data_IF_097715461390
#
_entry.id   IF_097715461390
#
_cell.length_a   1.000
_cell.length_b   1.000
_cell.length_c   1.000
_cell.angle_alpha   90.00
_cell.angle_beta   90.00
_cell.angle_gamma   90.00
#
_symmetry.space_group_name_H-M   'P 1'
#
loop_
_entity.id
_entity.type
_entity.pdbx_description
1 polymer ?
2 polymer ?
3 non-polymer ?
4 water ?
#
# COMPACT_ATOMS: atom_id res chain seq x y z
N UNK A 17 -20.73 -19.42 0.46
CA UNK A 17 -21.61 -18.33 0.88
C UNK A 17 -21.98 -17.45 -0.32
N UNK A 18 -23.04 -16.67 -0.18
CA UNK A 18 -23.55 -15.91 -1.30
C UNK A 18 -22.80 -14.59 -1.43
N UNK A 19 -23.13 -13.83 -2.47
CA UNK A 19 -22.71 -12.44 -2.51
C UNK A 19 -23.60 -11.57 -1.63
N UNK A 20 -24.86 -11.96 -1.45
CA UNK A 20 -25.77 -11.20 -0.60
C UNK A 20 -25.56 -11.55 0.88
N UNK A 21 -25.42 -12.84 1.20
CA UNK A 21 -25.17 -13.23 2.57
C UNK A 21 -23.83 -12.69 3.08
N UNK A 22 -22.86 -12.48 2.19
CA UNK A 22 -21.59 -11.91 2.59
C UNK A 22 -21.76 -10.49 3.09
N UNK A 23 -22.57 -9.69 2.39
CA UNK A 23 -22.80 -8.31 2.80
C UNK A 23 -23.58 -8.26 4.10
N UNK A 24 -24.70 -9.01 4.17
CA UNK A 24 -25.52 -9.01 5.37
C UNK A 24 -24.74 -9.50 6.57
N UNK A 25 -23.88 -10.51 6.37
CA UNK A 25 -23.03 -10.97 7.47
C UNK A 25 -22.09 -9.87 7.93
N UNK A 26 -21.46 -9.16 6.99
CA UNK A 26 -20.61 -8.03 7.36
C UNK A 26 -21.42 -6.87 7.89
N UNK A 27 -22.62 -6.64 7.35
CA UNK A 27 -23.47 -5.56 7.84
C UNK A 27 -23.93 -5.82 9.26
N UNK A 28 -24.20 -7.08 9.60
CA UNK A 28 -24.67 -7.40 10.95
C UNK A 28 -23.54 -7.40 11.97
N UNK A 29 -22.30 -7.64 11.52
CA UNK A 29 -21.15 -7.70 12.41
C UNK A 29 -20.51 -6.34 12.66
N UNK A 30 -21.13 -5.26 12.20
CA UNK A 30 -20.53 -3.95 12.33
C UNK A 30 -20.45 -3.55 13.81
N UNK A 31 -19.33 -2.97 14.24
CA UNK A 31 -19.21 -2.53 15.63
C UNK A 31 -20.02 -1.28 15.88
N UNK A 32 -20.31 -0.96 17.14
CA UNK A 32 -21.08 0.24 17.45
C UNK A 32 -20.21 1.49 17.40
N UNK A 33 -20.87 2.63 17.56
CA UNK A 33 -20.20 3.94 17.59
C UNK A 33 -20.05 4.34 19.05
N UNK A 34 -18.81 4.36 19.53
CA UNK A 34 -18.52 4.65 20.93
C UNK A 34 -18.40 6.15 21.16
N UNK A 35 -18.49 6.54 22.42
CA UNK A 35 -18.42 7.93 22.86
C UNK A 35 -17.12 8.19 23.61
N UNK A 36 -16.72 9.46 23.64
CA UNK A 36 -15.51 9.89 24.33
C UNK A 36 -15.88 10.62 25.62
N UNK A 37 -14.87 11.19 26.27
CA UNK A 37 -15.08 11.91 27.52
C UNK A 37 -15.49 13.36 27.24
N UNK A 47 -1.13 16.81 24.56
CA UNK A 47 -1.27 16.13 25.84
C UNK A 47 -2.74 15.87 26.15
N UNK A 48 -3.57 16.91 25.96
CA UNK A 48 -5.00 16.77 26.23
C UNK A 48 -5.69 15.96 25.14
N UNK A 49 -5.36 16.24 23.87
CA UNK A 49 -5.99 15.52 22.77
C UNK A 49 -5.61 14.04 22.78
N UNK A 50 -4.33 13.73 23.04
CA UNK A 50 -3.91 12.34 23.12
C UNK A 50 -4.79 11.56 24.09
N UNK A 51 -5.14 12.16 25.22
CA UNK A 51 -5.91 11.46 26.23
C UNK A 51 -7.21 10.89 25.69
N UNK A 52 -7.94 11.70 24.93
CA UNK A 52 -9.23 11.24 24.40
C UNK A 52 -9.05 10.19 23.31
N UNK A 53 -7.94 10.25 22.57
CA UNK A 53 -7.74 9.33 21.45
C UNK A 53 -7.31 7.96 21.93
N UNK A 54 -6.52 7.89 23.00
CA UNK A 54 -6.08 6.59 23.52
C UNK A 54 -7.28 5.79 24.01
N UNK A 55 -8.05 6.41 24.92
CA UNK A 55 -9.24 5.75 25.45
C UNK A 55 -10.21 5.40 24.34
N UNK A 56 -10.30 6.24 23.30
CA UNK A 56 -11.20 5.95 22.20
C UNK A 56 -10.69 4.76 21.38
N UNK A 57 -9.42 4.75 21.05
CA UNK A 57 -8.86 3.65 20.25
C UNK A 57 -8.94 2.35 21.04
N UNK A 58 -8.44 2.37 22.26
CA UNK A 58 -8.38 1.21 23.16
C UNK A 58 -9.75 0.58 23.32
N UNK A 59 -10.76 1.39 23.56
CA UNK A 59 -12.12 0.83 23.75
C UNK A 59 -12.66 0.44 22.39
N UNK A 60 -12.09 1.03 21.35
CA UNK A 60 -12.64 0.78 19.99
C UNK A 60 -12.14 -0.55 19.38
N UNK A 61 -10.99 -0.98 19.82
CA UNK A 61 -10.39 -2.26 19.42
C UNK A 61 -11.10 -3.45 20.04
N UNK A 62 -11.61 -3.30 21.27
CA UNK A 62 -12.32 -4.40 21.91
C UNK A 62 -13.47 -4.86 21.03
N UNK A 63 -14.17 -3.90 20.40
CA UNK A 63 -15.25 -4.25 19.48
C UNK A 63 -14.71 -4.73 18.14
N UNK A 64 -13.53 -4.27 17.78
CA UNK A 64 -12.92 -4.69 16.50
C UNK A 64 -12.47 -6.13 16.63
N UNK A 65 -12.04 -6.56 17.82
CA UNK A 65 -11.67 -7.98 18.01
C UNK A 65 -12.92 -8.83 17.78
N UNK A 66 -14.03 -8.48 18.41
CA UNK A 66 -15.29 -9.25 18.24
C UNK A 66 -15.81 -9.17 16.80
N UNK A 67 -15.59 -8.07 16.11
CA UNK A 67 -16.02 -7.91 14.70
C UNK A 67 -15.16 -8.81 13.79
N UNK A 68 -13.87 -8.85 14.05
CA UNK A 68 -12.97 -9.68 13.28
C UNK A 68 -13.38 -11.15 13.36
N UNK A 69 -13.78 -11.61 14.54
CA UNK A 69 -14.19 -13.01 14.69
C UNK A 69 -15.44 -13.32 13.87
N UNK A 70 -16.26 -12.32 13.58
CA UNK A 70 -17.49 -12.50 12.82
C UNK A 70 -17.29 -12.29 11.32
N UNK A 71 -16.07 -12.03 10.87
CA UNK A 71 -15.82 -11.89 9.44
C UNK A 71 -15.69 -13.30 8.84
N UNK A 72 -16.41 -13.59 7.76
CA UNK A 72 -16.38 -14.96 7.20
C UNK A 72 -14.96 -15.39 6.89
N UNK A 73 -14.60 -16.59 7.38
CA UNK A 73 -13.30 -17.16 7.14
C UNK A 73 -12.23 -16.81 8.15
N UNK A 74 -12.46 -15.80 9.00
CA UNK A 74 -11.44 -15.38 9.94
C UNK A 74 -11.19 -16.45 11.00
N UNK A 75 -12.25 -16.92 11.64
CA UNK A 75 -12.12 -17.93 12.69
C UNK A 75 -11.58 -19.25 12.16
N UNK A 76 -11.59 -19.46 10.84
CA UNK A 76 -10.99 -20.67 10.28
C UNK A 76 -9.47 -20.67 10.41
N UNK A 77 -8.86 -19.50 10.59
CA UNK A 77 -7.42 -19.40 10.73
C UNK A 77 -6.99 -19.76 12.15
N UNK A 78 -5.68 -19.90 12.33
CA UNK A 78 -5.14 -20.24 13.63
C UNK A 78 -5.28 -19.06 14.59
N UNK A 79 -5.07 -19.35 15.89
CA UNK A 79 -5.04 -18.27 16.87
C UNK A 79 -3.85 -17.35 16.64
N UNK A 80 -2.71 -17.92 16.23
CA UNK A 80 -1.54 -17.08 15.95
C UNK A 80 -1.75 -16.27 14.68
N UNK A 81 -2.41 -16.84 13.68
CA UNK A 81 -2.67 -16.10 12.45
C UNK A 81 -3.65 -14.96 12.70
N UNK A 82 -4.69 -15.20 13.49
CA UNK A 82 -5.62 -14.12 13.84
C UNK A 82 -4.92 -12.99 14.58
N UNK A 83 -3.97 -13.34 15.46
CA UNK A 83 -3.24 -12.32 16.20
C UNK A 83 -2.40 -11.48 15.25
N UNK A 84 -1.66 -12.13 14.36
CA UNK A 84 -0.79 -11.39 13.44
C UNK A 84 -1.61 -10.52 12.48
N UNK A 85 -2.71 -11.05 11.97
CA UNK A 85 -3.55 -10.27 11.06
C UNK A 85 -4.08 -9.03 11.75
N UNK A 86 -4.42 -9.12 13.03
CA UNK A 86 -4.90 -7.96 13.76
C UNK A 86 -3.77 -7.07 14.26
N UNK A 87 -2.57 -7.61 14.44
CA UNK A 87 -1.46 -6.80 14.92
C UNK A 87 -1.09 -5.70 13.92
N UNK A 88 -1.18 -6.00 12.63
CA UNK A 88 -0.72 -5.08 11.60
C UNK A 88 -1.86 -4.36 10.88
N UNK A 89 -3.11 -4.71 11.15
CA UNK A 89 -4.25 -4.08 10.50
C UNK A 89 -5.15 -3.32 11.45
N UNK A 90 -4.84 -3.28 12.75
CA UNK A 90 -5.76 -2.70 13.71
C UNK A 90 -5.90 -1.20 13.52
N UNK A 91 -4.79 -0.50 13.24
CA UNK A 91 -4.88 0.94 13.04
C UNK A 91 -5.42 1.31 11.68
N UNK A 92 -5.20 0.46 10.67
CA UNK A 92 -5.82 0.68 9.37
C UNK A 92 -7.33 0.62 9.48
N UNK A 93 -7.86 -0.38 10.17
CA UNK A 93 -9.30 -0.52 10.33
C UNK A 93 -9.86 0.64 11.14
N UNK A 94 -9.15 1.06 12.18
CA UNK A 94 -9.60 2.20 12.97
C UNK A 94 -9.72 3.45 12.11
N UNK A 95 -8.74 3.68 11.23
CA UNK A 95 -8.74 4.90 10.41
C UNK A 95 -9.83 4.86 9.35
N UNK A 96 -9.97 3.74 8.65
CA UNK A 96 -11.02 3.66 7.63
C UNK A 96 -12.40 3.78 8.26
N UNK A 97 -12.53 3.37 9.53
CA UNK A 97 -13.80 3.55 10.22
C UNK A 97 -14.05 4.99 10.60
N UNK A 98 -13.02 5.68 11.08
CA UNK A 98 -13.14 7.11 11.36
C UNK A 98 -13.45 7.88 10.08
N UNK A 99 -12.81 7.50 8.96
CA UNK A 99 -13.07 8.18 7.70
C UNK A 99 -14.50 7.93 7.23
N UNK A 100 -15.02 6.73 7.49
CA UNK A 100 -16.37 6.40 7.02
C UNK A 100 -17.42 7.26 7.73
N UNK A 101 -17.38 7.31 9.06
CA UNK A 101 -18.34 8.12 9.80
C UNK A 101 -18.03 9.61 9.72
N UNK A 102 -16.85 10.00 9.22
CA UNK A 102 -16.54 11.39 8.96
C UNK A 102 -16.73 11.76 7.49
N UNK A 103 -17.17 10.82 6.66
CA UNK A 103 -17.29 11.08 5.23
C UNK A 103 -18.29 12.17 4.93
N UNK A 104 -19.33 12.29 5.74
CA UNK A 104 -20.37 13.27 5.51
C UNK A 104 -20.24 14.49 6.41
N UNK A 105 -19.05 14.73 6.94
CA UNK A 105 -18.72 15.96 7.66
C UNK A 105 -17.50 16.55 6.99
N UNK A 106 -17.67 17.23 5.85
CA UNK A 106 -16.52 17.66 5.05
C UNK A 106 -15.57 18.53 5.87
N UNK A 107 -14.27 18.40 5.56
CA UNK A 107 -13.24 19.12 6.28
C UNK A 107 -13.17 18.86 7.77
N UNK A 108 -13.84 17.82 8.27
CA UNK A 108 -13.84 17.50 9.68
C UNK A 108 -13.70 15.99 9.85
N UNK A 109 -13.44 15.59 11.09
CA UNK A 109 -13.26 14.18 11.44
C UNK A 109 -14.11 13.86 12.66
N UNK A 110 -15.02 12.90 12.51
CA UNK A 110 -15.94 12.53 13.58
C UNK A 110 -15.34 11.37 14.37
N UNK A 111 -14.43 11.71 15.29
CA UNK A 111 -13.88 10.70 16.18
C UNK A 111 -14.97 10.05 17.02
N UNK A 112 -15.96 10.84 17.44
CA UNK A 112 -17.10 10.35 18.19
C UNK A 112 -18.25 11.34 18.00
N UNK A 113 -19.49 10.91 18.23
CA UNK A 113 -20.62 11.85 18.10
C UNK A 113 -20.42 13.15 18.85
N UNK A 114 -19.77 13.08 20.03
CA UNK A 114 -19.45 14.26 20.81
C UNK A 114 -18.03 14.77 20.55
N UNK A 115 -17.28 14.11 19.66
CA UNK A 115 -15.90 14.50 19.35
C UNK A 115 -15.78 14.68 17.84
N UNK A 116 -16.32 15.78 17.34
CA UNK A 116 -16.20 16.17 15.94
C UNK A 116 -15.22 17.33 15.88
N UNK A 117 -14.03 17.07 15.37
CA UNK A 117 -12.93 18.03 15.41
C UNK A 117 -12.63 18.58 14.02
N UNK A 118 -12.21 19.83 13.98
CA UNK A 118 -11.89 20.51 12.73
C UNK A 118 -10.42 20.32 12.39
N UNK A 119 -10.02 20.84 11.21
CA UNK A 119 -8.66 20.67 10.74
C UNK A 119 -7.64 21.47 11.53
N UNK A 120 -8.09 22.41 12.37
CA UNK A 120 -7.18 23.24 13.14
C UNK A 120 -7.04 22.79 14.59
N UNK A 121 -7.76 21.75 15.00
CA UNK A 121 -7.71 21.24 16.37
C UNK A 121 -6.68 20.14 16.53
N UNK A 122 -5.53 20.26 15.88
CA UNK A 122 -4.49 19.24 15.97
C UNK A 122 -3.10 19.81 16.20
N UNK A 128 0.90 15.98 14.24
CA UNK A 128 -0.43 15.40 14.18
C UNK A 128 -1.17 15.80 12.92
N UNK A 129 -1.15 17.10 12.62
CA UNK A 129 -1.94 17.63 11.51
C UNK A 129 -1.59 16.94 10.20
N UNK A 130 -0.33 16.52 10.03
CA UNK A 130 0.05 15.77 8.83
C UNK A 130 -0.82 14.53 8.66
N UNK A 131 -0.98 13.75 9.74
CA UNK A 131 -1.86 12.58 9.68
C UNK A 131 -3.31 13.02 9.62
N UNK A 132 -3.64 14.17 10.20
CA UNK A 132 -5.02 14.69 10.13
C UNK A 132 -5.42 14.97 8.68
N UNK A 133 -4.55 15.66 7.94
CA UNK A 133 -4.88 16.02 6.56
C UNK A 133 -5.08 14.77 5.69
N UNK A 134 -4.35 13.70 5.99
CA UNK A 134 -4.49 12.48 5.21
C UNK A 134 -5.84 11.82 5.45
N UNK A 135 -6.31 11.82 6.70
CA UNK A 135 -7.64 11.29 6.99
C UNK A 135 -8.72 12.09 6.27
N UNK A 136 -8.56 13.41 6.21
CA UNK A 136 -9.56 14.23 5.53
C UNK A 136 -9.55 13.99 4.03
N UNK A 137 -8.36 13.91 3.42
CA UNK A 137 -8.27 13.63 2.00
C UNK A 137 -8.96 12.31 1.66
N UNK A 138 -8.74 11.28 2.48
CA UNK A 138 -9.43 10.00 2.27
C UNK A 138 -10.93 10.16 2.45
N UNK A 139 -11.34 10.92 3.48
CA UNK A 139 -12.76 11.17 3.69
C UNK A 139 -13.36 11.91 2.50
N UNK A 140 -12.67 12.94 2.01
CA UNK A 140 -13.14 13.67 0.83
C UNK A 140 -13.09 12.82 -0.43
N UNK A 141 -12.25 11.78 -0.45
CA UNK A 141 -12.16 10.91 -1.62
C UNK A 141 -13.31 9.91 -1.64
N UNK A 142 -13.61 9.30 -0.50
CA UNK A 142 -14.77 8.42 -0.42
C UNK A 142 -16.05 9.17 -0.80
N UNK A 143 -16.17 10.42 -0.35
CA UNK A 143 -17.32 11.23 -0.73
C UNK A 143 -17.33 11.51 -2.22
N UNK A 144 -16.16 11.75 -2.81
CA UNK A 144 -16.07 11.90 -4.26
C UNK A 144 -16.59 10.66 -4.98
N UNK A 145 -16.20 9.48 -4.51
CA UNK A 145 -16.70 8.27 -5.14
C UNK A 145 -18.10 7.88 -4.68
N UNK A 146 -18.63 8.56 -3.69
CA UNK A 146 -19.92 8.20 -3.11
C UNK A 146 -19.92 6.75 -2.64
N UNK A 147 -18.93 6.43 -1.81
CA UNK A 147 -18.79 5.08 -1.30
C UNK A 147 -20.02 4.67 -0.49
N UNK A 148 -20.49 3.44 -0.73
CA UNK A 148 -21.66 2.90 -0.05
C UNK A 148 -21.23 2.06 1.15
N UNK A 149 -22.14 1.93 2.11
CA UNK A 149 -21.86 1.10 3.27
C UNK A 149 -21.54 -0.34 2.91
N UNK A 150 -22.25 -0.90 1.93
CA UNK A 150 -21.99 -2.26 1.50
C UNK A 150 -20.57 -2.41 0.99
N UNK A 151 -20.04 -1.37 0.33
CA UNK A 151 -18.66 -1.41 -0.12
C UNK A 151 -17.69 -1.13 1.02
N UNK A 152 -18.11 -0.37 2.02
CA UNK A 152 -17.23 -0.06 3.14
C UNK A 152 -16.91 -1.32 3.93
N UNK A 153 -17.94 -2.11 4.28
CA UNK A 153 -17.72 -3.31 5.08
C UNK A 153 -16.85 -4.30 4.32
N UNK A 154 -16.91 -4.29 2.99
CA UNK A 154 -16.05 -5.16 2.20
C UNK A 154 -14.60 -4.66 2.23
N UNK A 155 -14.41 -3.36 2.00
CA UNK A 155 -13.06 -2.80 2.04
C UNK A 155 -12.43 -2.99 3.42
N UNK A 156 -13.23 -2.86 4.47
CA UNK A 156 -12.70 -3.01 5.83
C UNK A 156 -12.29 -4.45 6.08
N UNK A 157 -13.04 -5.42 5.54
CA UNK A 157 -12.67 -6.82 5.72
C UNK A 157 -11.43 -7.17 4.90
N UNK A 158 -11.26 -6.54 3.74
CA UNK A 158 -10.07 -6.81 2.93
C UNK A 158 -8.81 -6.35 3.67
N UNK A 159 -8.89 -5.19 4.33
CA UNK A 159 -7.75 -4.70 5.10
C UNK A 159 -7.36 -5.71 6.17
N UNK A 160 -8.35 -6.31 6.84
CA UNK A 160 -8.06 -7.25 7.91
C UNK A 160 -7.39 -8.52 7.39
N UNK A 161 -7.73 -8.95 6.18
CA UNK A 161 -7.19 -10.20 5.64
C UNK A 161 -5.95 -10.00 4.77
N UNK A 162 -5.72 -8.80 4.26
CA UNK A 162 -4.63 -8.56 3.33
C UNK A 162 -3.43 -7.86 3.97
N UNK A 163 -3.63 -7.13 5.06
CA UNK A 163 -2.54 -6.33 5.61
C UNK A 163 -1.39 -7.20 6.09
N UNK A 164 -1.65 -8.45 6.46
CA UNK A 164 -0.60 -9.31 6.98
C UNK A 164 -0.44 -10.62 6.25
N UNK A 165 -1.07 -10.75 5.08
CA UNK A 165 -0.98 -12.00 4.34
C UNK A 165 0.40 -12.19 3.72
N UNK A 166 1.06 -11.09 3.35
CA UNK A 166 2.40 -11.16 2.77
C UNK A 166 3.51 -11.04 3.81
N UNK A 167 3.17 -11.17 5.09
CA UNK A 167 4.16 -11.09 6.17
C UNK A 167 3.87 -12.13 7.24
N UNK A 176 1.48 -22.44 4.77
CA UNK A 176 1.29 -22.25 3.34
C UNK A 176 -0.15 -22.56 2.93
N UNK A 177 -0.71 -23.62 3.51
CA UNK A 177 -2.10 -23.98 3.22
C UNK A 177 -3.07 -22.93 3.73
N UNK A 178 -2.71 -22.23 4.81
CA UNK A 178 -3.59 -21.18 5.34
C UNK A 178 -3.58 -19.95 4.44
N UNK A 179 -2.45 -19.66 3.79
CA UNK A 179 -2.38 -18.49 2.91
C UNK A 179 -3.34 -18.63 1.73
N UNK A 180 -3.45 -19.84 1.17
CA UNK A 180 -4.38 -20.04 0.07
C UNK A 180 -5.82 -19.83 0.52
N UNK A 181 -6.13 -20.10 1.80
CA UNK A 181 -7.48 -19.89 2.29
C UNK A 181 -7.79 -18.41 2.44
N UNK A 182 -6.83 -17.63 2.97
CA UNK A 182 -7.03 -16.19 3.07
C UNK A 182 -7.30 -15.59 1.70
N UNK A 183 -6.50 -15.97 0.70
CA UNK A 183 -6.72 -15.48 -0.65
C UNK A 183 -8.02 -16.00 -1.24
N UNK A 184 -8.46 -17.19 -0.80
CA UNK A 184 -9.76 -17.69 -1.24
C UNK A 184 -10.88 -16.81 -0.71
N UNK A 185 -10.80 -16.42 0.57
CA UNK A 185 -11.79 -15.49 1.12
C UNK A 185 -11.70 -14.14 0.43
N UNK A 186 -10.47 -13.64 0.24
CA UNK A 186 -10.29 -12.37 -0.44
C UNK A 186 -10.93 -12.38 -1.83
N UNK A 187 -10.77 -13.49 -2.56
CA UNK A 187 -11.44 -13.62 -3.85
C UNK A 187 -12.95 -13.56 -3.70
N UNK A 188 -13.48 -14.10 -2.60
CA UNK A 188 -14.93 -14.04 -2.38
C UNK A 188 -15.38 -12.62 -2.10
N UNK A 189 -14.62 -11.88 -1.29
CA UNK A 189 -14.97 -10.49 -1.04
C UNK A 189 -14.86 -9.66 -2.32
N UNK A 190 -13.87 -9.96 -3.15
CA UNK A 190 -13.78 -9.30 -4.45
C UNK A 190 -15.00 -9.63 -5.31
N UNK A 191 -15.40 -10.90 -5.34
CA UNK A 191 -16.62 -11.26 -6.04
C UNK A 191 -17.82 -10.53 -5.47
N UNK A 192 -17.81 -10.22 -4.17
CA UNK A 192 -18.91 -9.49 -3.56
C UNK A 192 -18.91 -8.03 -3.97
N UNK A 193 -17.73 -7.40 -4.01
CA UNK A 193 -17.63 -6.01 -4.44
C UNK A 193 -18.17 -5.84 -5.85
N UNK A 194 -17.70 -6.69 -6.78
CA UNK A 194 -18.17 -6.60 -8.16
C UNK A 194 -19.68 -6.80 -8.21
N UNK A 195 -20.20 -7.78 -7.47
CA UNK A 195 -21.64 -8.02 -7.46
C UNK A 195 -22.39 -6.77 -7.03
N UNK A 196 -21.90 -6.07 -6.00
CA UNK A 196 -22.54 -4.85 -5.57
C UNK A 196 -22.49 -3.78 -6.66
N UNK A 197 -21.39 -3.71 -7.40
CA UNK A 197 -21.29 -2.73 -8.48
C UNK A 197 -22.18 -3.11 -9.65
N UNK A 198 -22.18 -4.39 -10.02
CA UNK A 198 -23.04 -4.82 -11.12
C UNK A 198 -24.51 -4.59 -10.80
N UNK A 199 -24.93 -4.91 -9.58
CA UNK A 199 -26.31 -4.68 -9.16
C UNK A 199 -26.66 -3.20 -9.13
N UNK A 200 -25.65 -2.32 -9.12
CA UNK A 200 -25.88 -0.88 -9.09
C UNK A 200 -26.00 -0.27 -10.48
N UNK A 201 -25.91 -1.08 -11.53
CA UNK A 201 -26.06 -0.60 -12.89
C UNK A 201 -24.78 -0.28 -13.62
N UNK A 202 -23.63 -0.54 -13.02
CA UNK A 202 -22.36 -0.25 -13.67
C UNK A 202 -22.04 -1.27 -14.75
N UNK A 203 -21.43 -0.82 -15.82
CA UNK A 203 -20.96 -1.73 -16.85
C UNK A 203 -19.65 -2.38 -16.43
N UNK A 204 -19.20 -3.35 -17.24
CA UNK A 204 -17.98 -4.07 -16.88
C UNK A 204 -16.78 -3.14 -16.79
N UNK A 205 -16.66 -2.18 -17.71
CA UNK A 205 -15.56 -1.24 -17.65
C UNK A 205 -15.63 -0.41 -16.38
N UNK A 206 -16.84 -0.07 -15.94
CA UNK A 206 -16.99 0.75 -14.74
C UNK A 206 -16.86 -0.07 -13.47
N UNK A 207 -17.23 -1.36 -13.52
CA UNK A 207 -17.02 -2.23 -12.37
C UNK A 207 -15.53 -2.43 -12.09
N UNK A 208 -14.75 -2.69 -13.13
CA UNK A 208 -13.31 -2.86 -12.94
C UNK A 208 -12.66 -1.56 -12.51
N UNK A 209 -13.11 -0.43 -13.07
CA UNK A 209 -12.53 0.86 -12.70
C UNK A 209 -12.83 1.20 -11.25
N UNK A 210 -14.06 0.95 -10.79
CA UNK A 210 -14.41 1.24 -9.41
C UNK A 210 -13.66 0.32 -8.45
N UNK A 211 -13.57 -0.96 -8.79
CA UNK A 211 -12.84 -1.90 -7.93
C UNK A 211 -11.38 -1.50 -7.82
N UNK A 212 -10.80 -0.96 -8.91
CA UNK A 212 -9.41 -0.51 -8.85
C UNK A 212 -9.28 0.76 -8.01
N UNK A 213 -10.20 1.71 -8.19
CA UNK A 213 -10.13 2.95 -7.41
C UNK A 213 -10.27 2.66 -5.92
N UNK A 214 -11.12 1.71 -5.56
CA UNK A 214 -11.30 1.39 -4.14
C UNK A 214 -10.04 0.76 -3.56
N UNK A 215 -9.45 -0.22 -4.25
CA UNK A 215 -8.30 -0.92 -3.73
C UNK A 215 -7.06 -0.02 -3.70
N UNK A 216 -6.92 0.88 -4.67
CA UNK A 216 -5.78 1.78 -4.68
C UNK A 216 -5.77 2.71 -3.47
N UNK A 217 -6.93 2.93 -2.84
CA UNK A 217 -6.98 3.77 -1.65
C UNK A 217 -6.40 3.05 -0.45
N UNK A 218 -6.48 1.71 -0.43
CA UNK A 218 -5.92 0.97 0.69
C UNK A 218 -4.42 1.17 0.79
N UNK A 219 -3.74 1.43 -0.33
CA UNK A 219 -2.33 1.74 -0.28
C UNK A 219 -2.07 3.05 0.46
N UNK A 220 -2.99 4.00 0.35
CA UNK A 220 -2.86 5.25 1.09
C UNK A 220 -3.28 5.07 2.55
N UNK A 221 -4.28 4.23 2.80
CA UNK A 221 -4.75 3.95 4.19
C UNK A 221 -3.62 3.25 4.95
N UNK A 222 -2.86 2.38 4.30
CA UNK A 222 -1.72 1.68 4.94
C UNK A 222 -0.60 2.67 5.24
N UNK A 223 -0.43 3.66 4.38
CA UNK A 223 0.61 4.69 4.57
C UNK A 223 0.22 5.54 5.76
N UNK A 224 -1.05 5.78 5.93
CA UNK A 224 -1.51 6.55 7.07
C UNK A 224 -1.24 5.81 8.38
N UNK A 225 -1.50 4.50 8.39
CA UNK A 225 -1.23 3.71 9.59
C UNK A 225 0.26 3.60 9.88
N UNK A 226 1.09 3.55 8.83
CA UNK A 226 2.54 3.51 9.04
C UNK A 226 3.01 4.77 9.73
N UNK A 227 2.55 5.94 9.28
CA UNK A 227 2.92 7.19 9.92
C UNK A 227 2.25 7.35 11.28
N UNK A 228 1.06 6.77 11.45
CA UNK A 228 0.41 6.81 12.75
C UNK A 228 1.04 5.90 13.78
N UNK A 229 1.70 4.83 13.34
CA UNK A 229 2.42 3.97 14.27
C UNK A 229 3.71 4.63 14.74
N UNK A 230 4.37 5.38 13.85
CA UNK A 230 5.56 6.13 14.27
C UNK A 230 5.19 7.27 15.20
N UNK A 231 4.01 7.86 15.02
CA UNK A 231 3.60 8.98 15.86
C UNK A 231 3.26 8.50 17.27
N UNK A 232 2.56 7.38 17.39
CA UNK A 232 2.24 6.82 18.69
C UNK A 232 3.43 6.17 19.36
N UNK A 233 4.41 5.70 18.58
CA UNK A 233 5.66 5.19 19.14
C UNK A 233 6.59 6.32 19.58
N UNK A 234 6.40 7.52 19.05
CA UNK A 234 7.09 8.71 19.51
C UNK A 234 6.37 9.37 20.69
N UNK A 235 5.34 8.73 21.23
CA UNK A 235 4.66 9.19 22.43
C UNK A 235 5.08 8.36 23.64
N UNK A 236 6.38 8.30 23.85
CA UNK A 236 6.96 7.52 24.93
C UNK A 236 8.38 7.98 25.25
N UNK A 243 -0.46 5.07 28.20
CA UNK A 243 -1.42 4.63 27.21
C UNK A 243 -2.37 3.58 27.76
N UNK A 244 -2.21 2.34 27.31
CA UNK A 244 -3.07 1.24 27.73
C UNK A 244 -2.35 -0.08 27.51
N UNK A 245 -2.65 -1.05 28.37
CA UNK A 245 -1.98 -2.35 28.29
C UNK A 245 -2.26 -3.02 26.94
N UNK A 246 -3.54 -3.11 26.56
CA UNK A 246 -3.88 -3.71 25.27
C UNK A 246 -3.25 -2.94 24.13
N UNK A 247 -3.23 -1.61 24.21
CA UNK A 247 -2.61 -0.80 23.18
C UNK A 247 -1.12 -1.12 23.06
N UNK A 248 -0.37 -0.85 24.14
CA UNK A 248 1.08 -1.05 24.16
C UNK A 248 1.49 -2.35 23.49
N UNK A 249 0.72 -3.42 23.71
CA UNK A 249 0.98 -4.67 23.01
C UNK A 249 0.95 -4.46 21.50
N UNK A 250 -0.10 -3.78 21.01
CA UNK A 250 -0.15 -3.41 19.60
C UNK A 250 0.99 -2.50 19.19
N UNK A 251 1.57 -1.77 20.13
CA UNK A 251 2.64 -0.84 19.79
C UNK A 251 3.97 -1.56 19.62
N UNK A 252 4.15 -2.69 20.31
CA UNK A 252 5.39 -3.45 20.25
C UNK A 252 5.45 -4.37 19.03
N UNK A 253 4.32 -4.63 18.37
CA UNK A 253 4.34 -5.47 17.17
C UNK A 253 5.02 -4.75 16.01
N UNK A 254 4.87 -3.44 15.92
CA UNK A 254 5.51 -2.67 14.85
C UNK A 254 6.85 -2.13 15.31
N UNK B 14 -2.69 10.82 -25.11
CA UNK B 14 -2.46 9.95 -23.97
C UNK B 14 -3.72 9.16 -23.61
N UNK B 15 -4.83 9.87 -23.40
CA UNK B 15 -6.08 9.21 -23.04
C UNK B 15 -6.65 8.42 -24.21
N UNK B 16 -6.28 8.77 -25.44
CA UNK B 16 -6.85 8.14 -26.63
C UNK B 16 -6.09 6.89 -27.05
N UNK B 17 -5.02 6.52 -26.35
CA UNK B 17 -4.28 5.32 -26.69
C UNK B 17 -5.13 4.07 -26.42
N UNK B 18 -4.97 3.06 -27.27
CA UNK B 18 -5.61 1.78 -27.01
C UNK B 18 -4.81 1.00 -25.97
N UNK B 19 -5.38 -0.12 -25.53
CA UNK B 19 -4.69 -0.97 -24.58
C UNK B 19 -3.36 -1.46 -25.14
N UNK B 20 -3.36 -1.91 -26.40
CA UNK B 20 -2.13 -2.40 -27.01
C UNK B 20 -1.11 -1.28 -27.18
N UNK B 21 -1.58 -0.07 -27.48
CA UNK B 21 -0.67 1.07 -27.56
C UNK B 21 -0.17 1.47 -26.18
N UNK B 22 -1.04 1.35 -25.16
CA UNK B 22 -0.61 1.60 -23.79
C UNK B 22 0.51 0.65 -23.39
N UNK B 23 0.31 -0.65 -23.62
CA UNK B 23 1.33 -1.63 -23.27
C UNK B 23 2.61 -1.37 -24.05
N UNK B 24 2.49 -1.19 -25.38
CA UNK B 24 3.67 -0.99 -26.21
C UNK B 24 4.48 0.20 -25.74
N UNK B 25 3.84 1.35 -25.55
CA UNK B 25 4.56 2.52 -25.07
C UNK B 25 5.20 2.28 -23.72
N UNK B 26 4.60 1.42 -22.90
CA UNK B 26 5.15 1.15 -21.57
C UNK B 26 6.36 0.25 -21.62
N UNK B 27 6.42 -0.69 -22.56
CA UNK B 27 7.57 -1.58 -22.64
C UNK B 27 8.80 -0.83 -23.17
N UNK B 28 8.62 0.00 -24.20
CA UNK B 28 9.74 0.73 -24.76
C UNK B 28 10.36 1.70 -23.76
N UNK B 29 9.56 2.21 -22.82
CA UNK B 29 10.06 3.15 -21.82
C UNK B 29 10.75 2.45 -20.66
N UNK B 30 10.89 1.13 -20.68
CA UNK B 30 11.50 0.42 -19.57
C UNK B 30 12.95 0.86 -19.40
N UNK B 31 13.38 1.20 -18.18
CA UNK B 31 14.78 1.57 -17.97
C UNK B 31 15.70 0.37 -18.09
N UNK B 32 16.98 0.59 -18.33
CA UNK B 32 17.92 -0.53 -18.47
C UNK B 32 18.35 -1.07 -17.12
N UNK B 33 18.96 -2.26 -17.16
CA UNK B 33 19.51 -2.90 -15.97
C UNK B 33 20.95 -2.43 -15.80
N UNK B 34 21.23 -1.80 -14.65
CA UNK B 34 22.54 -1.25 -14.37
C UNK B 34 23.38 -2.22 -13.55
N UNK B 35 24.65 -1.85 -13.37
CA UNK B 35 25.60 -2.63 -12.59
C UNK B 35 26.03 -1.85 -11.36
N UNK B 36 26.46 -2.57 -10.33
CA UNK B 36 26.94 -1.98 -9.09
C UNK B 36 28.46 -2.03 -9.03
N UNK B 37 29.02 -1.34 -8.05
CA UNK B 37 30.46 -1.29 -7.86
C UNK B 37 30.92 -2.33 -6.83
N UNK B 41 36.37 -8.57 -3.87
CA UNK B 41 37.65 -7.89 -3.68
C UNK B 41 37.92 -7.64 -2.20
N UNK B 42 36.86 -7.43 -1.43
CA UNK B 42 36.97 -7.16 0.00
C UNK B 42 35.69 -7.61 0.68
N UNK B 43 35.77 -8.07 1.93
CA UNK B 43 34.56 -8.48 2.66
C UNK B 43 33.49 -7.40 2.67
N UNK B 44 32.25 -7.79 2.98
CA UNK B 44 31.15 -6.85 3.08
C UNK B 44 31.07 -6.31 4.50
N UNK B 45 31.17 -5.00 4.65
CA UNK B 45 30.89 -4.33 5.90
C UNK B 45 29.53 -3.64 5.81
N UNK B 46 29.03 -3.21 6.98
CA UNK B 46 27.75 -2.50 6.99
C UNK B 46 27.79 -1.27 6.11
N UNK B 47 28.91 -0.53 6.14
CA UNK B 47 29.04 0.65 5.30
C UNK B 47 29.25 0.27 3.84
N UNK B 48 30.10 -0.72 3.57
CA UNK B 48 30.35 -1.13 2.20
C UNK B 48 29.08 -1.65 1.54
N UNK B 49 28.36 -2.54 2.23
CA UNK B 49 27.11 -3.07 1.68
C UNK B 49 26.10 -1.95 1.45
N UNK B 50 25.95 -1.04 2.43
CA UNK B 50 25.00 0.05 2.26
C UNK B 50 25.43 0.98 1.13
N UNK B 51 26.73 1.20 0.98
CA UNK B 51 27.21 2.05 -0.10
C UNK B 51 26.90 1.50 -1.48
N UNK B 52 26.90 0.17 -1.62
CA UNK B 52 26.54 -0.45 -2.89
C UNK B 52 25.08 -0.18 -3.23
N UNK B 53 24.17 -0.58 -2.35
CA UNK B 53 22.76 -0.28 -2.54
C UNK B 53 22.53 1.21 -2.73
N UNK B 54 23.37 2.05 -2.11
CA UNK B 54 23.11 3.49 -2.14
C UNK B 54 23.57 4.10 -3.45
N UNK B 55 24.75 3.73 -3.93
CA UNK B 55 25.15 4.05 -5.31
C UNK B 55 24.07 3.61 -6.30
N UNK B 56 23.67 2.35 -6.21
CA UNK B 56 22.76 1.72 -7.19
C UNK B 56 21.40 2.43 -7.32
N UNK B 57 20.85 2.92 -6.22
CA UNK B 57 19.57 3.65 -6.17
C UNK B 57 19.74 5.02 -6.81
N UNK B 58 20.85 5.68 -6.55
CA UNK B 58 21.18 7.01 -7.09
C UNK B 58 21.29 6.93 -8.61
N UNK B 59 21.85 5.86 -9.12
CA UNK B 59 22.00 5.70 -10.58
C UNK B 59 20.68 5.31 -11.21
N UNK B 60 19.96 4.37 -10.59
CA UNK B 60 18.64 3.91 -11.11
C UNK B 60 17.66 5.08 -11.13
N UNK B 61 17.70 5.91 -10.09
CA UNK B 61 16.78 7.07 -9.97
C UNK B 61 16.91 7.96 -11.20
N UNK B 62 18.13 8.23 -11.64
CA UNK B 62 18.29 9.11 -12.79
C UNK B 62 17.62 8.52 -14.02
N UNK B 63 17.65 7.20 -14.17
CA UNK B 63 16.96 6.57 -15.29
C UNK B 63 15.46 6.53 -15.06
N UNK B 64 15.02 6.43 -13.80
CA UNK B 64 13.60 6.40 -13.51
C UNK B 64 12.93 7.70 -13.93
N UNK B 65 13.63 8.83 -13.80
CA UNK B 65 13.05 10.11 -14.20
C UNK B 65 12.81 10.14 -15.70
N UNK B 66 13.73 9.56 -16.49
CA UNK B 66 13.50 9.46 -17.91
C UNK B 66 12.30 8.57 -18.22
N UNK B 67 12.20 7.44 -17.52
CA UNK B 67 11.07 6.54 -17.74
C UNK B 67 9.76 7.23 -17.38
N UNK B 68 9.74 7.96 -16.26
CA UNK B 68 8.51 8.64 -15.87
C UNK B 68 8.05 9.61 -16.93
N UNK B 69 8.98 10.37 -17.51
CA UNK B 69 8.62 11.31 -18.56
C UNK B 69 8.03 10.62 -19.79
N UNK B 70 8.26 9.31 -19.94
CA UNK B 70 7.70 8.54 -21.03
C UNK B 70 6.45 7.77 -20.62
N UNK B 71 5.94 8.01 -19.43
CA UNK B 71 4.69 7.38 -19.00
C UNK B 71 3.52 8.20 -19.54
N UNK B 72 2.58 7.59 -20.27
CA UNK B 72 1.47 8.36 -20.84
C UNK B 72 0.73 9.15 -19.78
N UNK B 73 0.64 10.46 -19.99
CA UNK B 73 -0.07 11.35 -19.10
C UNK B 73 0.77 12.00 -18.03
N UNK B 74 2.04 11.62 -17.89
CA UNK B 74 2.87 12.20 -16.84
C UNK B 74 3.33 13.60 -17.19
N UNK B 75 3.76 13.82 -18.44
CA UNK B 75 4.22 15.15 -18.83
C UNK B 75 3.07 16.14 -18.80
N UNK B 76 1.83 15.68 -18.99
CA UNK B 76 0.68 16.56 -18.91
C UNK B 76 0.55 17.21 -17.54
N UNK B 77 1.11 16.61 -16.51
CA UNK B 77 1.02 17.16 -15.16
C UNK B 77 1.93 18.36 -15.01
N UNK B 78 1.69 19.12 -13.94
CA UNK B 78 2.47 20.31 -13.66
C UNK B 78 3.86 19.92 -13.14
N UNK B 79 4.86 20.74 -13.48
CA UNK B 79 6.21 20.47 -13.01
C UNK B 79 6.27 20.35 -11.50
N UNK B 80 5.37 21.06 -10.79
CA UNK B 80 5.29 20.89 -9.34
C UNK B 80 4.70 19.53 -8.98
N UNK B 81 3.70 19.08 -9.72
CA UNK B 81 3.04 17.82 -9.40
C UNK B 81 3.90 16.61 -9.78
N UNK B 82 4.70 16.74 -10.85
CA UNK B 82 5.60 15.66 -11.21
C UNK B 82 6.58 15.36 -10.09
N UNK B 83 7.12 16.40 -9.46
CA UNK B 83 8.07 16.20 -8.38
C UNK B 83 7.42 15.47 -7.22
N UNK B 84 6.17 15.83 -6.89
CA UNK B 84 5.50 15.19 -5.76
C UNK B 84 5.26 13.71 -6.03
N UNK B 85 4.91 13.36 -7.27
CA UNK B 85 4.65 11.96 -7.59
C UNK B 85 5.92 11.12 -7.49
N UNK B 86 7.05 11.67 -7.92
CA UNK B 86 8.30 10.91 -7.87
C UNK B 86 8.86 10.85 -6.46
N UNK B 87 8.81 11.96 -5.72
CA UNK B 87 9.32 11.96 -4.35
C UNK B 87 8.56 10.99 -3.47
N UNK B 88 7.31 10.69 -3.82
CA UNK B 88 6.44 9.85 -3.00
C UNK B 88 6.43 8.39 -3.43
N UNK B 89 6.95 8.07 -4.62
CA UNK B 89 6.87 6.72 -5.15
C UNK B 89 8.21 6.19 -5.65
N UNK B 90 9.31 6.92 -5.45
CA UNK B 90 10.58 6.50 -6.03
C UNK B 90 11.07 5.19 -5.42
N UNK B 91 10.92 5.03 -4.10
CA UNK B 91 11.39 3.80 -3.47
C UNK B 91 10.50 2.62 -3.83
N UNK B 92 9.18 2.84 -3.93
CA UNK B 92 8.30 1.77 -4.38
C UNK B 92 8.68 1.30 -5.77
N UNK B 93 8.83 2.23 -6.71
CA UNK B 93 9.21 1.88 -8.08
C UNK B 93 10.56 1.17 -8.09
N UNK B 94 11.50 1.64 -7.27
CA UNK B 94 12.79 0.97 -7.18
C UNK B 94 12.64 -0.45 -6.65
N UNK B 95 11.67 -0.68 -5.77
CA UNK B 95 11.54 -1.99 -5.14
C UNK B 95 10.73 -2.96 -5.99
N UNK B 96 9.73 -2.48 -6.72
CA UNK B 96 8.98 -3.38 -7.59
C UNK B 96 9.84 -3.82 -8.76
N UNK B 97 10.75 -2.97 -9.22
CA UNK B 97 11.69 -3.38 -10.26
C UNK B 97 12.70 -4.40 -9.75
N UNK B 98 13.18 -4.21 -8.52
CA UNK B 98 14.08 -5.19 -7.92
C UNK B 98 13.40 -6.54 -7.75
N UNK B 99 12.15 -6.52 -7.30
CA UNK B 99 11.40 -7.77 -7.15
C UNK B 99 11.19 -8.43 -8.50
N UNK B 100 10.92 -7.63 -9.54
CA UNK B 100 10.69 -8.18 -10.86
C UNK B 100 11.93 -8.89 -11.39
N UNK B 101 13.10 -8.26 -11.27
CA UNK B 101 14.32 -8.88 -11.76
C UNK B 101 14.66 -10.17 -11.00
N UNK B 102 14.16 -10.32 -9.78
CA UNK B 102 14.49 -11.45 -8.94
C UNK B 102 13.47 -12.59 -9.03
N UNK B 103 12.46 -12.45 -9.89
CA UNK B 103 11.43 -13.48 -9.97
C UNK B 103 12.02 -14.84 -10.30
N UNK B 104 12.89 -14.90 -11.30
CA UNK B 104 13.54 -16.14 -11.70
C UNK B 104 14.81 -16.42 -10.89
N UNK B 105 14.86 -15.95 -9.64
CA UNK B 105 15.98 -16.20 -8.74
C UNK B 105 15.41 -16.48 -7.36
N UNK B 106 14.84 -17.66 -7.15
CA UNK B 106 14.11 -17.93 -5.90
C UNK B 106 15.01 -17.77 -4.68
N UNK B 107 14.46 -17.15 -3.64
CA UNK B 107 15.18 -16.97 -2.39
C UNK B 107 16.31 -15.97 -2.43
N UNK B 108 16.42 -15.18 -3.50
CA UNK B 108 17.52 -14.25 -3.64
C UNK B 108 17.04 -13.00 -4.35
N UNK B 109 17.79 -11.91 -4.15
CA UNK B 109 17.49 -10.63 -4.75
C UNK B 109 18.61 -10.25 -5.71
N UNK B 110 18.22 -9.79 -6.91
CA UNK B 110 19.17 -9.42 -7.95
C UNK B 110 19.19 -7.90 -8.03
N UNK B 111 20.00 -7.28 -7.16
CA UNK B 111 20.18 -5.83 -7.23
C UNK B 111 20.82 -5.42 -8.54
N UNK B 112 21.74 -6.25 -9.04
CA UNK B 112 22.39 -6.03 -10.31
C UNK B 112 22.92 -7.36 -10.81
N UNK B 113 23.13 -7.51 -12.13
CA UNK B 113 23.68 -8.78 -12.63
C UNK B 113 24.94 -9.21 -11.91
N UNK B 114 25.73 -8.26 -11.41
CA UNK B 114 26.94 -8.56 -10.67
C UNK B 114 26.75 -8.48 -9.16
N UNK B 115 25.52 -8.21 -8.70
CA UNK B 115 25.21 -8.10 -7.28
C UNK B 115 23.92 -8.88 -7.03
N UNK B 116 24.05 -10.18 -6.77
CA UNK B 116 22.91 -11.04 -6.47
C UNK B 116 23.12 -11.58 -5.05
N UNK B 117 22.24 -11.19 -4.14
CA UNK B 117 22.38 -11.51 -2.72
C UNK B 117 21.32 -12.51 -2.29
N UNK B 118 21.71 -13.44 -1.42
CA UNK B 118 20.77 -14.32 -0.74
C UNK B 118 20.51 -13.80 0.67
N UNK B 119 19.49 -14.36 1.31
CA UNK B 119 18.98 -13.76 2.55
C UNK B 119 20.10 -13.53 3.56
N UNK B 120 20.97 -14.53 3.75
CA UNK B 120 21.98 -14.43 4.80
C UNK B 120 22.93 -13.27 4.57
N UNK B 121 23.15 -12.89 3.31
CA UNK B 121 24.06 -11.78 3.03
C UNK B 121 23.49 -10.43 3.46
N UNK B 122 22.18 -10.33 3.65
CA UNK B 122 21.58 -9.10 4.12
C UNK B 122 21.88 -8.79 5.58
N UNK B 123 22.35 -9.77 6.35
CA UNK B 123 22.65 -9.55 7.76
C UNK B 123 23.89 -8.69 7.96
N UNK B 124 24.59 -8.32 6.90
CA UNK B 124 25.75 -7.42 7.03
C UNK B 124 25.33 -6.04 7.52
N UNK B 125 24.06 -5.66 7.33
CA UNK B 125 23.57 -4.33 7.63
C UNK B 125 22.46 -4.44 8.67
N UNK B 126 22.56 -3.63 9.73
CA UNK B 126 21.55 -3.66 10.78
C UNK B 126 20.22 -3.15 10.25
N UNK B 127 19.19 -3.99 10.33
CA UNK B 127 17.87 -3.62 9.90
C UNK B 127 17.54 -3.95 8.45
N UNK B 128 18.58 -4.15 7.61
CA UNK B 128 18.35 -4.51 6.22
C UNK B 128 17.72 -5.89 6.06
N UNK B 129 17.75 -6.70 7.11
CA UNK B 129 17.43 -8.12 6.98
C UNK B 129 15.93 -8.32 6.90
N UNK B 130 15.17 -7.56 7.69
CA UNK B 130 13.72 -7.65 7.66
C UNK B 130 13.16 -7.18 6.32
N UNK B 131 13.66 -6.05 5.81
CA UNK B 131 13.24 -5.61 4.48
C UNK B 131 13.59 -6.66 3.44
N UNK B 132 14.73 -7.32 3.62
CA UNK B 132 15.15 -8.30 2.61
C UNK B 132 14.46 -9.64 2.77
N UNK B 133 13.66 -9.80 3.84
CA UNK B 133 12.68 -10.90 3.88
C UNK B 133 11.36 -10.50 3.22
N UNK B 134 11.03 -9.21 3.23
CA UNK B 134 9.80 -8.76 2.59
C UNK B 134 9.90 -8.82 1.08
N UNK B 135 10.96 -8.23 0.52
CA UNK B 135 11.14 -8.25 -0.93
C UNK B 135 11.15 -9.68 -1.47
N UNK B 136 11.77 -10.60 -0.73
CA UNK B 136 11.73 -11.99 -1.13
C UNK B 136 10.32 -12.55 -1.10
N UNK B 137 9.49 -12.07 -0.17
CA UNK B 137 8.11 -12.53 -0.10
C UNK B 137 7.30 -12.08 -1.29
N UNK B 138 7.57 -10.87 -1.79
CA UNK B 138 6.82 -10.36 -2.94
C UNK B 138 7.29 -11.01 -4.23
N UNK B 139 8.59 -11.27 -4.35
CA UNK B 139 9.09 -11.95 -5.54
C UNK B 139 8.47 -13.33 -5.68
N UNK B 140 8.38 -14.08 -4.59
CA UNK B 140 7.72 -15.38 -4.63
C UNK B 140 6.22 -15.22 -4.90
N UNK B 141 5.62 -14.16 -4.36
CA UNK B 141 4.21 -13.89 -4.64
C UNK B 141 4.01 -13.57 -6.12
N UNK B 142 4.88 -12.74 -6.71
CA UNK B 142 4.83 -12.56 -8.16
C UNK B 142 5.12 -13.85 -8.93
N UNK B 143 5.80 -14.83 -8.34
CA UNK B 143 6.24 -15.96 -9.14
C UNK B 143 5.11 -16.95 -9.40
N UNK B 144 4.40 -17.36 -8.36
CA UNK B 144 3.35 -18.32 -8.58
C UNK B 144 2.22 -17.72 -9.40
N UNK B 145 1.83 -16.47 -9.12
CA UNK B 145 0.93 -15.76 -10.01
C UNK B 145 1.48 -15.70 -11.43
N UNK B 146 2.78 -15.93 -11.60
CA UNK B 146 3.42 -15.97 -12.90
C UNK B 146 3.16 -14.66 -13.66
N UNK B 147 3.53 -13.56 -13.01
CA UNK B 147 3.30 -12.23 -13.56
C UNK B 147 3.98 -12.07 -14.91
N UNK B 148 3.38 -11.24 -15.76
CA UNK B 148 3.90 -10.94 -17.08
C UNK B 148 4.48 -9.54 -17.11
N UNK B 149 5.45 -9.34 -18.00
CA UNK B 149 6.06 -8.02 -18.12
C UNK B 149 5.06 -6.94 -18.47
N UNK B 150 4.06 -7.27 -19.30
CA UNK B 150 3.03 -6.29 -19.64
C UNK B 150 2.24 -5.87 -18.41
N UNK B 151 1.93 -6.83 -17.53
CA UNK B 151 1.26 -6.50 -16.28
C UNK B 151 2.19 -5.72 -15.35
N UNK B 152 3.47 -6.07 -15.34
CA UNK B 152 4.42 -5.42 -14.45
C UNK B 152 4.55 -3.95 -14.79
N UNK B 153 4.74 -3.62 -16.07
CA UNK B 153 4.91 -2.23 -16.46
C UNK B 153 3.64 -1.43 -16.16
N UNK B 154 2.49 -2.09 -16.18
CA UNK B 154 1.25 -1.41 -15.79
C UNK B 154 1.23 -1.13 -14.30
N UNK B 155 1.58 -2.13 -13.49
CA UNK B 155 1.68 -1.90 -12.05
C UNK B 155 2.69 -0.82 -11.73
N UNK B 156 3.84 -0.85 -12.40
CA UNK B 156 4.86 0.17 -12.19
C UNK B 156 4.31 1.56 -12.47
N UNK B 157 3.49 1.70 -13.52
CA UNK B 157 2.91 3.00 -13.84
C UNK B 157 1.83 3.40 -12.83
N UNK B 158 1.07 2.43 -12.33
CA UNK B 158 0.04 2.73 -11.34
C UNK B 158 0.67 3.27 -10.06
N UNK B 159 1.82 2.71 -9.67
CA UNK B 159 2.48 3.15 -8.45
C UNK B 159 2.92 4.60 -8.57
N UNK B 160 3.40 4.99 -9.75
CA UNK B 160 3.88 6.35 -9.94
C UNK B 160 2.76 7.37 -9.89
N UNK B 161 1.57 7.01 -10.39
CA UNK B 161 0.47 7.96 -10.47
C UNK B 161 -0.45 7.94 -9.26
N UNK B 162 -0.45 6.86 -8.47
CA UNK B 162 -1.42 6.70 -7.39
C UNK B 162 -0.85 7.01 -6.01
N UNK B 163 0.46 6.84 -5.80
CA UNK B 163 1.01 6.95 -4.45
C UNK B 163 0.94 8.37 -3.92
N UNK B 164 0.95 9.37 -4.79
CA UNK B 164 0.99 10.76 -4.33
C UNK B 164 -0.23 11.59 -4.69
N UNK B 165 -1.27 10.96 -5.24
CA UNK B 165 -2.44 11.73 -5.66
C UNK B 165 -3.32 12.10 -4.46
N UNK B 166 -3.26 11.31 -3.38
CA UNK B 166 -4.06 11.58 -2.19
C UNK B 166 -3.30 12.42 -1.16
N UNK B 167 -2.20 13.06 -1.55
CA UNK B 167 -1.43 13.91 -0.65
C UNK B 167 -1.12 15.27 -1.28
N UNK B 168 -1.87 15.67 -2.30
CA UNK B 168 -1.68 17.00 -2.90
C UNK B 168 -2.07 18.09 -1.92
N UNK B 180 -8.75 15.72 -11.93
CA UNK B 180 -8.81 14.27 -11.90
C UNK B 180 -8.24 13.66 -13.17
N UNK B 181 -7.27 14.36 -13.77
CA UNK B 181 -6.61 13.82 -14.94
C UNK B 181 -5.78 12.59 -14.61
N UNK B 182 -5.22 12.53 -13.40
CA UNK B 182 -4.49 11.35 -12.98
C UNK B 182 -5.41 10.16 -12.82
N UNK B 183 -6.58 10.36 -12.22
CA UNK B 183 -7.54 9.27 -12.08
C UNK B 183 -8.07 8.83 -13.43
N UNK B 184 -8.15 9.74 -14.40
CA UNK B 184 -8.56 9.36 -15.74
C UNK B 184 -7.52 8.45 -16.40
N UNK B 185 -6.24 8.74 -16.17
CA UNK B 185 -5.18 7.89 -16.69
C UNK B 185 -5.10 6.58 -15.90
N UNK B 186 -5.34 6.66 -14.59
CA UNK B 186 -5.33 5.45 -13.76
C UNK B 186 -6.46 4.51 -14.17
N UNK B 187 -7.66 5.06 -14.38
CA UNK B 187 -8.76 4.24 -14.89
C UNK B 187 -8.42 3.67 -16.26
N UNK B 188 -7.66 4.42 -17.06
CA UNK B 188 -7.29 3.95 -18.39
C UNK B 188 -6.21 2.87 -18.33
N UNK B 189 -5.33 2.92 -17.34
CA UNK B 189 -4.38 1.82 -17.15
C UNK B 189 -5.10 0.60 -16.61
N UNK B 190 -6.16 0.80 -15.82
CA UNK B 190 -6.97 -0.32 -15.36
C UNK B 190 -7.59 -1.05 -16.54
N UNK B 191 -8.09 -0.31 -17.53
CA UNK B 191 -8.63 -0.94 -18.72
C UNK B 191 -7.56 -1.72 -19.47
N UNK B 192 -6.31 -1.25 -19.42
CA UNK B 192 -5.23 -1.97 -20.10
C UNK B 192 -4.91 -3.28 -19.39
N UNK B 193 -4.97 -3.29 -18.05
CA UNK B 193 -4.70 -4.52 -17.30
C UNK B 193 -5.79 -5.54 -17.52
N UNK B 194 -7.06 -5.13 -17.40
CA UNK B 194 -8.16 -6.04 -17.64
C UNK B 194 -8.09 -6.60 -19.05
N UNK B 195 -7.67 -5.76 -20.01
CA UNK B 195 -7.65 -6.19 -21.40
C UNK B 195 -6.51 -7.17 -21.67
N UNK B 196 -5.44 -7.10 -20.88
CA UNK B 196 -4.37 -8.10 -20.99
C UNK B 196 -4.82 -9.45 -20.46
N UNK B 197 -5.60 -9.45 -19.36
CA UNK B 197 -6.07 -10.71 -18.82
C UNK B 197 -7.13 -11.35 -19.70
N UNK B 198 -7.95 -10.54 -20.37
CA UNK B 198 -8.93 -11.09 -21.30
C UNK B 198 -8.23 -11.76 -22.48
N UNK B 199 -7.21 -11.12 -23.04
CA UNK B 199 -6.46 -11.70 -24.14
C UNK B 199 -5.68 -12.94 -23.71
N UNK B 200 -5.37 -13.06 -22.42
CA UNK B 200 -4.67 -14.23 -21.89
C UNK B 200 -5.59 -15.42 -21.65
N UNK B 201 -6.89 -15.26 -21.88
CA UNK B 201 -7.83 -16.35 -21.74
C UNK B 201 -8.52 -16.46 -20.39
N UNK B 202 -8.33 -15.48 -19.50
CA UNK B 202 -8.95 -15.53 -18.19
C UNK B 202 -10.44 -15.21 -18.28
N UNK B 203 -11.20 -15.80 -17.37
CA UNK B 203 -12.65 -15.62 -17.37
C UNK B 203 -13.01 -14.24 -16.84
N UNK B 204 -14.30 -13.95 -16.76
CA UNK B 204 -14.74 -12.63 -16.32
C UNK B 204 -14.46 -12.43 -14.83
N UNK B 205 -14.84 -13.41 -13.99
CA UNK B 205 -14.33 -13.44 -12.62
C UNK B 205 -12.83 -13.24 -12.63
N UNK B 206 -12.12 -14.20 -13.23
CA UNK B 206 -10.66 -14.26 -13.11
C UNK B 206 -10.02 -12.93 -13.42
N UNK B 207 -10.66 -12.12 -14.26
CA UNK B 207 -10.10 -10.81 -14.58
C UNK B 207 -10.11 -9.90 -13.36
N UNK B 208 -11.26 -9.77 -12.69
CA UNK B 208 -11.32 -8.90 -11.52
C UNK B 208 -10.80 -9.57 -10.26
N UNK B 209 -10.68 -10.90 -10.26
CA UNK B 209 -10.00 -11.57 -9.15
C UNK B 209 -8.50 -11.34 -9.22
N UNK B 210 -7.92 -11.45 -10.42
CA UNK B 210 -6.50 -11.16 -10.59
C UNK B 210 -6.22 -9.68 -10.42
N UNK B 211 -7.12 -8.83 -10.93
CA UNK B 211 -6.94 -7.39 -10.77
C UNK B 211 -6.84 -7.01 -9.30
N UNK B 212 -7.68 -7.62 -8.45
CA UNK B 212 -7.62 -7.31 -7.02
C UNK B 212 -6.33 -7.83 -6.40
N UNK B 213 -5.90 -9.04 -6.77
CA UNK B 213 -4.68 -9.59 -6.20
C UNK B 213 -3.47 -8.70 -6.48
N UNK B 214 -3.36 -8.20 -7.71
CA UNK B 214 -2.22 -7.37 -8.08
C UNK B 214 -2.24 -6.03 -7.35
N UNK B 215 -3.42 -5.39 -7.28
CA UNK B 215 -3.51 -4.10 -6.62
C UNK B 215 -3.32 -4.23 -5.11
N UNK B 216 -3.73 -5.35 -4.52
CA UNK B 216 -3.53 -5.54 -3.09
C UNK B 216 -2.05 -5.66 -2.73
N UNK B 217 -1.23 -6.13 -3.68
CA UNK B 217 0.21 -6.19 -3.44
C UNK B 217 0.80 -4.80 -3.34
N UNK B 218 0.20 -3.82 -4.02
CA UNK B 218 0.68 -2.44 -3.92
C UNK B 218 0.65 -1.94 -2.48
N UNK B 219 -0.32 -2.39 -1.69
CA UNK B 219 -0.33 -2.03 -0.28
C UNK B 219 0.92 -2.54 0.43
N UNK B 220 1.35 -3.76 0.09
CA UNK B 220 2.57 -4.28 0.67
C UNK B 220 3.81 -3.57 0.14
N UNK B 221 3.76 -3.12 -1.12
CA UNK B 221 4.88 -2.38 -1.69
C UNK B 221 4.99 -1.02 -1.02
N UNK B 222 3.86 -0.38 -0.72
CA UNK B 222 3.89 0.83 0.08
C UNK B 222 4.47 0.57 1.46
N UNK B 223 4.20 -0.61 2.03
CA UNK B 223 4.71 -0.94 3.36
C UNK B 223 6.22 -1.07 3.37
N UNK B 224 6.78 -1.76 2.38
CA UNK B 224 8.24 -1.90 2.32
C UNK B 224 8.91 -0.55 2.12
N UNK B 225 8.41 0.25 1.18
CA UNK B 225 8.98 1.56 0.92
C UNK B 225 9.06 2.41 2.19
N UNK B 226 8.08 2.26 3.08
CA UNK B 226 8.09 3.05 4.32
C UNK B 226 9.18 2.58 5.26
N UNK B 227 9.37 1.26 5.40
CA UNK B 227 10.47 0.74 6.21
C UNK B 227 11.81 1.03 5.55
N UNK B 228 11.90 0.84 4.24
CA UNK B 228 13.12 1.20 3.53
C UNK B 228 13.45 2.67 3.68
N UNK B 229 12.42 3.52 3.69
CA UNK B 229 12.65 4.95 3.86
C UNK B 229 13.18 5.25 5.26
N UNK B 230 12.53 4.70 6.29
CA UNK B 230 12.98 4.95 7.66
C UNK B 230 14.24 4.19 8.02
N UNK B 231 14.59 3.14 7.28
CA UNK B 231 15.90 2.53 7.46
C UNK B 231 16.99 3.32 6.77
N UNK B 232 16.66 3.96 5.63
CA UNK B 232 17.62 4.84 4.98
C UNK B 232 17.95 6.03 5.89
N UNK B 233 16.91 6.66 6.46
CA UNK B 233 17.15 7.74 7.41
C UNK B 233 17.90 7.23 8.64
N UNK B 234 17.63 5.99 9.04
CA UNK B 234 18.30 5.42 10.21
C UNK B 234 19.82 5.41 10.06
N UNK B 235 20.33 5.46 8.83
CA UNK B 235 21.77 5.40 8.61
C UNK B 235 22.32 6.65 7.93
N UNK B 236 21.51 7.69 7.76
CA UNK B 236 22.09 9.01 7.56
C UNK B 236 22.39 9.69 8.89
N UNK B 237 21.59 9.41 9.92
CA UNK B 237 21.84 9.94 11.25
C UNK B 237 22.97 9.22 11.98
N UNK B 238 23.58 8.22 11.34
CA UNK B 238 24.71 7.51 11.92
C UNK B 238 25.95 7.55 11.04
N UNK B 239 25.90 8.27 9.91
CA UNK B 239 27.07 8.44 9.07
C UNK B 239 27.63 7.09 8.61
N UNK B 240 26.72 6.17 8.29
CA UNK B 240 27.15 4.87 7.76
C UNK B 240 27.66 5.02 6.34
N UNK B 241 26.92 5.74 5.51
CA UNK B 241 27.34 5.99 4.13
C UNK B 241 26.93 7.41 3.74
N UNK B 242 27.72 8.02 2.85
CA UNK B 242 27.33 9.33 2.32
C UNK B 242 26.26 9.19 1.23
N UNK B 243 25.28 10.07 1.30
CA UNK B 243 24.17 10.07 0.35
C UNK B 243 24.36 11.15 -0.70
N UNK B 244 23.93 10.85 -1.93
CA UNK B 244 23.98 11.84 -2.99
C UNK B 244 22.95 12.93 -2.78
N UNK B 245 23.17 14.08 -3.42
CA UNK B 245 22.26 15.21 -3.24
C UNK B 245 20.86 14.87 -3.71
N UNK B 246 20.74 14.16 -4.83
CA UNK B 246 19.42 13.74 -5.30
C UNK B 246 18.78 12.77 -4.32
N UNK B 247 19.55 11.78 -3.87
CA UNK B 247 19.03 10.82 -2.89
C UNK B 247 18.81 11.47 -1.53
N UNK B 248 19.43 12.61 -1.27
CA UNK B 248 19.37 13.22 0.06
C UNK B 248 18.08 14.00 0.27
N UNK B 249 17.56 14.67 -0.77
CA UNK B 249 16.30 15.38 -0.63
C UNK B 249 15.09 14.48 -0.84
N UNK B 250 15.25 13.37 -1.56
CA UNK B 250 14.19 12.37 -1.59
C UNK B 250 13.83 11.92 -0.19
N UNK B 251 14.83 11.90 0.72
CA UNK B 251 14.62 11.33 2.04
C UNK B 251 14.13 12.42 2.99
N UNK B 252 14.51 13.67 2.72
CA UNK B 252 14.01 14.82 3.47
C UNK B 252 12.56 15.12 3.14
N UNK B 253 12.05 14.65 2.01
CA UNK B 253 10.66 14.90 1.66
C UNK B 253 9.71 14.07 2.53
N UNK B 254 10.06 12.81 2.75
CA UNK B 254 9.23 11.92 3.54
C UNK B 254 9.23 12.33 5.01
N UNK C 3 0.44 -11.90 23.51
CA UNK C 3 0.12 -12.21 24.89
C UNK C 3 -1.31 -11.83 25.22
N UNK C 4 -1.52 -10.55 25.54
CA UNK C 4 -2.87 -10.05 25.81
C UNK C 4 -3.79 -10.32 24.64
N UNK C 5 -3.35 -10.00 23.42
CA UNK C 5 -4.22 -10.13 22.25
C UNK C 5 -4.79 -11.54 22.15
N UNK C 6 -4.04 -12.55 22.57
CA UNK C 6 -4.53 -13.93 22.49
C UNK C 6 -5.75 -14.12 23.37
N UNK C 7 -5.75 -13.54 24.57
CA UNK C 7 -6.88 -13.72 25.47
C UNK C 7 -8.16 -13.11 24.91
N UNK C 8 -8.04 -12.07 24.09
CA UNK C 8 -9.23 -11.43 23.56
C UNK C 8 -9.92 -12.31 22.53
N UNK C 9 -9.14 -12.95 21.66
CA UNK C 9 -9.68 -13.89 20.67
C UNK C 9 -10.02 -15.23 21.29
N UNK C 10 -9.46 -15.57 22.44
CA UNK C 10 -9.71 -16.84 23.10
C UNK C 10 -11.18 -16.97 23.50
N UNK D 2 17.06 25.57 -6.36
CA UNK D 2 15.75 24.97 -6.17
C UNK D 2 15.85 23.54 -5.66
N UNK D 3 15.52 22.58 -6.51
CA UNK D 3 15.62 21.18 -6.16
C UNK D 3 16.26 20.42 -7.33
N UNK D 4 16.90 19.29 -6.98
CA UNK D 4 17.69 18.57 -7.97
C UNK D 4 16.76 17.80 -8.91
N UNK D 5 15.80 17.08 -8.34
CA UNK D 5 14.73 16.47 -9.14
C UNK D 5 14.04 17.50 -10.03
N UNK D 6 13.91 18.73 -9.55
CA UNK D 6 13.26 19.78 -10.33
C UNK D 6 13.98 20.04 -11.65
N UNK D 7 15.30 19.83 -11.68
CA UNK D 7 16.08 20.12 -12.87
C UNK D 7 16.08 18.97 -13.87
N UNK D 8 16.13 17.72 -13.38
CA UNK D 8 16.15 16.58 -14.29
C UNK D 8 14.83 16.43 -15.04
N UNK D 9 13.73 16.89 -14.46
CA UNK D 9 12.41 16.72 -15.06
C UNK D 9 12.14 17.67 -16.21
N UNK D 10 13.04 18.62 -16.48
CA UNK D 10 12.86 19.56 -17.57
C UNK D 10 14.01 19.56 -18.56
N UNK D 11 15.05 18.75 -18.34
CA UNK D 11 16.17 18.69 -19.25
C UNK D 11 16.52 17.25 -19.61
X LIG E 1 -4.01 11.80 14.31
X LIG E 1 -6.65 8.89 14.58
X LIG E 1 -4.13 9.65 15.38
X LIG E 1 -5.04 11.59 13.93
X LIG E 1 -5.55 9.79 14.64
X LIG E 1 -3.30 7.19 17.12
X LIG E 1 -4.25 7.16 18.00
X LIG E 1 -3.79 4.87 18.57
X LIG E 1 -6.47 7.50 14.68
X LIG E 1 -8.81 6.80 14.78
X LIG E 1 -9.95 6.42 16.86
X LIG E 1 -3.09 8.52 16.42
X LIG E 1 -2.68 4.91 17.57
X LIG E 1 -2.42 5.99 16.89
X LIG E 1 -7.73 7.12 15.42
X LIG E 1 -10.04 6.43 15.57
X LIG E 1 -8.71 6.80 17.57
X LIG E 1 -7.67 7.11 16.91
X LIG E 1 -1.79 9.75 16.42
X LIG E 1 -3.29 10.97 15.07
X LIG E 1 -4.53 5.91 18.78
X LIG E 1 -5.69 10.79 14.05
X LIG E 1 -0.58 9.61 17.06
X LIG E 1 -11.04 6.08 17.62
X LIG E 1 -2.08 11.05 15.62
X LIG E 1 -5.67 12.90 12.94
X LIG F 1 17.43 -3.57 2.02
X LIG F 1 16.66 -1.46 -1.30
X LIG F 1 17.33 -1.39 1.10
X LIG F 1 17.12 -3.94 1.01
X LIG F 1 16.93 -2.26 -0.13
X LIG F 1 17.41 1.62 0.43
X LIG F 1 18.33 1.73 -0.44
X LIG F 1 17.42 3.82 -1.16
X LIG F 1 16.05 -1.92 -2.51
X LIG F 1 16.39 -1.50 -4.89
X LIG F 1 18.30 -0.29 -5.69
X LIG F 1 17.49 0.40 1.28
X LIG F 1 16.35 3.66 -0.13
X LIG F 1 16.34 2.63 0.63
X LIG F 1 16.82 -1.33 -3.68
X LIG F 1 17.21 -0.92 -6.00
X LIG F 1 18.78 -0.10 -4.31
X LIG F 1 18.09 -0.59 -3.38
X LIG F 1 17.94 0.02 2.91
X LIG F 1 17.62 -2.28 2.38
X LIG F 1 18.34 2.92 -1.32
X LIG F 1 16.92 -3.43 0.11
X LIG F 1 18.17 1.28 3.37
X LIG F 1 19.08 0.29 -6.63
X LIG F 1 17.99 -1.51 3.44
X LIG F 1 17.01 -5.62 0.87
#
# INVERSE_FOLDING_TARGET
MDPMIKRSKKNSLALSLTADQMVSALLDAEPPILYSEYDPTRPFSEASMMGLLTNLADRELVHMINWAKRVPGFVDLTLHDQVHLLECAWLEILMIGLVWRSMEHPGKLLFAPNLLLDRNQGKCVEGMVEIFDMLLATSSRFRMMNLQGEEFVCLKSIILLNSGVYTFLSSTLKSLEEKDHIHRVLDKITDTLIHLMAKAGLTLQQQHQRLAQLLLILSHIRHMSNKGMEHLYSMKCKNVVPLSDLLLEMLDAHRLHAPTS
MDPMIKRSKKNSLALSLTADQMVSALLDAEPPILYSEYDPTRPFSEASMMGLLTNLADRELVHMINWAKRVPGFVDLTLHDQVHLLECAWLEILMIGLVWRSMEHPGKLLFAPNLLLDRNQGKCVEGMVEIFDMLLATSSRFRMMNLQGEEFVCLKSIILLNSGVYTFLSSTLKSLEEKDHIHRVLDKITDTLIHLMAKAGLTLQQQHQRLAQLLLILSHIRHMSNKGMEHLYSMKCKNVVPLSDLLLEMLDAHRLHAPTS
KHKILHRLLQDSS
KHKILHRLLQDSS
EMY N1 N3 C4 C5 C6 C7 C8 C10 C13 C15 C17 C1 C11 C12 C14 C16 C18 C19 C2 C3 C9 N2 O1 O2 S1 CL1
EMY N1 N3 C4 C5 C6 C7 C8 C10 C13 C15 C17 C1 C11 C12 C14 C16 C18 C19 C2 C3 C9 N2 O1 O2 S1 CL1
#
